data_IF_234012818050
#
_entry.id   IF_234012818050
#
_cell.length_a   1.000
_cell.length_b   1.000
_cell.length_c   1.000
_cell.angle_alpha   90.00
_cell.angle_beta   90.00
_cell.angle_gamma   90.00
#
_symmetry.space_group_name_H-M   'P 1'
#
loop_
_entity.id
_entity.type
_entity.pdbx_description
1 polymer ?
#
# COMPACT_ATOMS: atom_id res chain seq x y z
N UNK A 1 14.00 1.11 -0.12
CA UNK A 1 12.58 1.73 -0.66
C UNK A 1 12.02 2.43 0.82
N UNK A 2 12.31 3.55 1.40
CA UNK A 2 10.94 4.09 2.49
C UNK A 2 9.69 3.99 2.06
N UNK A 3 8.70 3.57 2.49
CA UNK A 3 7.38 3.70 2.72
C UNK A 3 6.47 4.67 3.59
N UNK A 4 5.67 5.35 3.26
CA UNK A 4 4.80 6.82 3.93
C UNK A 4 3.38 6.12 3.75
N UNK A 5 2.51 6.33 5.01
CA UNK A 5 1.49 6.36 4.87
C UNK A 5 0.59 7.43 4.02
N UNK A 6 -0.41 6.91 3.37
CA UNK A 6 -0.87 8.11 2.44
C UNK A 6 -2.00 9.35 3.21
N UNK A 7 -2.61 8.75 4.52
CA UNK A 7 -3.16 9.69 5.44
C UNK A 7 -1.57 10.60 5.78
N UNK A 8 -0.59 10.57 5.32
CA UNK A 8 0.41 11.44 6.07
C UNK A 8 0.64 12.69 5.48
N UNK A 9 0.11 12.22 4.00
CA UNK A 9 0.50 13.40 2.78
C UNK A 9 -0.86 13.85 2.57
N UNK A 10 -1.71 13.35 2.41
CA UNK A 10 -3.21 13.66 1.96
C UNK A 10 -4.30 12.95 3.23
N UNK A 11 -4.56 13.96 4.63
CA UNK A 11 -5.14 13.33 5.24
C UNK A 11 -6.60 13.21 4.62
N UNK A 12 -7.39 14.30 4.41
CA UNK A 12 -8.36 14.73 4.15
C UNK A 12 -8.89 13.40 3.03
N UNK A 13 -7.89 13.43 1.83
CA UNK A 13 -8.77 12.26 1.36
C UNK A 13 -8.70 10.67 1.95
N UNK A 14 -7.48 10.24 2.61
CA UNK A 14 -7.36 9.23 3.39
C UNK A 14 -8.54 9.08 3.95
N UNK A 15 -9.08 9.74 5.19
CA UNK A 15 -10.40 9.85 5.74
C UNK A 15 -11.31 9.64 5.48
N UNK A 16 -11.60 10.11 4.33
CA UNK A 16 -12.75 10.02 3.22
C UNK A 16 -12.78 8.60 2.36
N UNK A 17 -11.73 8.10 2.09
CA UNK A 17 -11.33 7.21 1.38
C UNK A 17 -10.41 6.05 1.58
N UNK A 18 -10.10 5.69 2.24
CA UNK A 18 -9.57 4.61 3.25
C UNK A 18 -10.42 3.23 2.95
N UNK A 19 -10.35 2.64 2.45
CA UNK A 19 -11.49 1.51 3.10
C UNK A 19 -11.14 0.41 3.63
N UNK A 20 -12.71 0.08 4.81
CA UNK A 20 -12.59 -0.69 5.40
C UNK A 20 -13.77 -1.73 5.31
N UNK A 21 -13.10 -3.40 5.62
CA UNK A 21 -14.48 -4.33 5.65
C UNK A 21 -14.95 -4.39 7.08
N UNK A 22 -15.99 -4.66 7.15
CA UNK A 22 -16.69 -4.91 7.94
C UNK A 22 -16.87 -6.44 8.04
N UNK A 23 -16.83 -7.64 9.20
CA UNK A 23 -17.01 -8.57 9.31
C UNK A 23 -17.57 -8.68 10.28
N UNK A 24 -18.91 -10.04 9.94
CA UNK A 24 -19.87 -9.75 10.85
C UNK A 24 -19.32 -11.36 11.90
N UNK A 25 -20.16 -11.51 12.97
CA UNK A 25 -19.97 -13.19 13.69
C UNK A 25 -20.43 -14.25 12.34
N UNK A 26 -19.71 -15.25 12.39
CA UNK A 26 -19.36 -16.49 11.65
C UNK A 26 -19.03 -16.35 10.29
N UNK A 27 -18.00 -14.71 9.68
CA UNK A 27 -17.32 -14.54 8.32
C UNK A 27 -16.73 -15.92 7.94
N UNK A 28 -16.89 -16.16 6.73
CA UNK A 28 -16.09 -17.03 6.15
C UNK A 28 -14.79 -17.16 5.92
N UNK A 29 -14.10 -16.04 6.98
CA UNK A 29 -12.45 -15.76 6.40
C UNK A 29 -12.47 -16.16 8.13
N UNK A 30 -13.15 -16.69 9.02
CA UNK A 30 -12.73 -16.96 10.23
C UNK A 30 -11.74 -16.12 11.25
N UNK A 31 -12.67 -14.91 10.93
CA UNK A 31 -12.05 -13.46 11.46
C UNK A 31 -12.83 -13.19 12.72
N UNK A 32 -12.39 -12.22 13.57
CA UNK A 32 -13.15 -11.91 14.80
C UNK A 32 -14.15 -11.35 14.08
N UNK A 33 -15.17 -10.84 14.57
CA UNK A 33 -16.08 -9.52 13.95
C UNK A 33 -15.65 -8.02 14.67
N UNK A 34 -15.33 -7.23 13.82
CA UNK A 34 -14.38 -6.12 13.30
C UNK A 34 -14.66 -5.30 12.08
N UNK A 35 -14.33 -3.54 11.88
CA UNK A 35 -14.15 -3.43 10.99
C UNK A 35 -12.27 -3.67 11.17
N UNK A 36 -11.97 -4.06 9.43
CA UNK A 36 -10.49 -3.86 9.49
C UNK A 36 -10.11 -3.00 8.24
N UNK A 37 -9.44 -2.10 8.37
CA UNK A 37 -9.26 -0.62 8.22
C UNK A 37 -8.25 -0.74 7.14
N UNK A 38 -7.37 -0.77 5.65
CA UNK A 38 -6.77 -0.67 4.63
C UNK A 38 -5.92 -0.06 4.28
N UNK A 39 -4.75 1.05 5.43
CA UNK A 39 -4.63 1.38 5.40
C UNK A 39 -3.24 1.68 4.49
N UNK A 40 -3.19 2.59 3.27
CA UNK A 40 -1.91 2.61 2.45
C UNK A 40 -1.11 3.54 2.64
N UNK A 41 0.21 2.84 2.22
CA UNK A 41 1.56 3.11 2.14
C UNK A 41 2.02 2.78 1.16
N UNK A 42 2.63 3.95 0.50
CA UNK A 42 2.96 4.05 -0.55
C UNK A 42 4.93 4.42 -0.72
N UNK A 43 5.58 4.42 -1.67
CA UNK A 43 7.15 4.63 -1.85
C UNK A 43 7.42 5.91 -1.35
N UNK A 44 7.74 7.03 -1.46
CA UNK A 44 8.66 7.77 -0.92
C UNK A 44 9.71 8.34 -1.30
N UNK A 45 10.43 7.59 -1.95
CA UNK A 45 12.00 7.66 -2.38
C UNK A 45 11.27 9.19 -3.77
N UNK A 46 11.83 9.92 -3.81
CA UNK A 46 12.03 10.53 -4.76
C UNK A 46 12.10 9.91 -6.73
N UNK A 47 11.70 10.19 -7.40
CA UNK A 47 11.26 9.94 -9.04
C UNK A 47 11.47 8.29 -8.75
N UNK A 48 10.68 7.49 -7.72
CA UNK A 48 10.64 5.98 -8.24
C UNK A 48 9.29 5.77 -8.07
N UNK A 49 9.43 4.74 -9.33
CA UNK A 49 7.94 5.05 -9.83
C UNK A 49 7.42 3.18 -9.73
N UNK A 50 7.75 2.46 -8.45
CA UNK A 50 7.44 1.40 -7.94
C UNK A 50 5.89 0.97 -8.49
N UNK A 51 4.77 1.21 -8.63
CA UNK A 51 3.63 1.23 -9.09
C UNK A 51 2.98 0.11 -7.96
N UNK A 52 3.11 0.07 -6.36
CA UNK A 52 3.08 -0.55 -5.83
C UNK A 52 2.48 -0.17 -4.18
N UNK A 53 1.34 -1.15 -3.62
CA UNK A 53 0.78 -0.70 -2.48
C UNK A 53 1.38 -1.23 -1.32
N UNK A 54 1.51 -1.06 0.02
CA UNK A 54 1.47 -1.86 1.14
C UNK A 54 0.60 -1.48 1.94
N UNK A 55 -0.50 -2.27 2.45
CA UNK A 55 -1.72 -1.78 3.03
C UNK A 55 -1.42 -1.97 4.24
N UNK A 56 -0.90 -1.32 5.17
CA UNK A 56 -1.12 -1.56 7.03
C UNK A 56 -2.61 -1.95 7.57
N UNK A 57 -2.74 -3.25 7.94
CA UNK A 57 -4.40 -3.88 8.18
C UNK A 57 -4.35 -3.23 10.06
N UNK A 58 -5.30 -2.55 10.33
CA UNK A 58 -5.57 -2.33 11.69
C UNK A 58 -7.15 -3.31 11.57
N UNK A 59 -7.59 -3.61 12.87
CA UNK A 59 -8.84 -3.60 13.44
C UNK A 59 -9.28 -2.51 14.12
N UNK A 60 -10.95 -2.71 14.38
CA UNK A 60 -11.57 -1.81 15.04
C UNK A 60 -11.36 -1.60 16.54
N UNK A 61 -11.55 -3.05 16.85
CA UNK A 61 -11.02 -3.40 18.43
C UNK A 61 -9.87 -3.41 19.51
N UNK A 62 -8.36 -2.73 18.07
CA UNK A 62 -7.43 -2.25 18.86
C UNK A 62 -6.81 -1.42 17.68
N UNK A 63 -5.68 -0.36 17.99
CA UNK A 63 -4.69 -0.16 16.90
C UNK A 63 -3.73 -0.52 16.58
N UNK A 64 -3.38 -2.49 16.78
CA UNK A 64 -2.38 -2.22 16.26
C UNK A 64 -2.65 -3.40 14.71
N UNK A 65 -0.90 -3.04 14.01
CA UNK A 65 -1.34 -3.95 12.91
C UNK A 65 -1.41 -5.25 12.89
N UNK A 66 -2.27 -5.70 12.19
CA UNK A 66 -2.79 -6.84 12.02
C UNK A 66 -2.29 -7.71 10.92
N UNK A 67 -2.01 -7.31 10.15
CA UNK A 67 -1.45 -7.50 8.70
C UNK A 67 -0.51 -6.37 7.73
N UNK A 68 0.71 -6.85 7.08
CA UNK A 68 1.23 -5.83 6.13
C UNK A 68 1.00 -6.79 4.66
N UNK A 69 0.54 -6.30 3.82
CA UNK A 69 -0.21 -6.50 2.75
C UNK A 69 0.58 -6.06 1.68
N UNK A 70 1.75 -6.75 0.84
CA UNK A 70 2.15 -5.88 -0.49
C UNK A 70 1.28 -6.25 -1.60
N UNK A 71 1.46 -5.49 -2.96
CA UNK A 71 0.60 -5.83 -3.75
C UNK A 71 1.21 -4.66 -4.50
N UNK A 72 1.71 -5.22 -6.21
CA UNK A 72 1.82 -4.44 -7.01
C UNK A 72 0.45 -4.85 -8.59
N UNK A 73 0.07 -3.61 -9.25
CA UNK A 73 0.00 -4.04 -10.26
C UNK A 73 -0.02 -4.04 -11.50
N UNK A 74 0.96 -4.02 -11.98
CA UNK A 74 2.27 -4.47 -12.79
C UNK A 74 2.20 -5.34 -13.54
N UNK A 75 2.38 -6.19 -14.82
CA UNK A 75 2.83 -7.47 -14.86
C UNK A 75 4.10 -7.80 -14.47
N UNK A 76 4.61 -8.79 -14.42
CA UNK A 76 6.23 -9.27 -14.61
C UNK A 76 6.90 -8.33 -15.25
N UNK A 77 6.65 -8.39 -16.85
CA UNK A 77 7.48 -7.60 -17.80
C UNK A 77 7.89 -6.17 -17.18
N UNK A 78 6.99 -5.51 -16.20
CA UNK A 78 7.67 -4.18 -16.03
C UNK A 78 8.05 -4.24 -14.58
N UNK A 79 7.84 -4.97 -13.99
CA UNK A 79 9.01 -5.37 -12.16
C UNK A 79 10.38 -6.12 -12.57
N UNK A 80 10.41 -6.46 -13.14
CA UNK A 80 11.69 -7.29 -13.94
C UNK A 80 12.38 -5.54 -14.29
N UNK A 81 12.07 -5.42 -15.66
CA UNK A 81 12.33 -3.61 -15.93
C UNK A 81 13.11 -3.10 -15.07
N UNK A 82 11.95 -2.35 -14.49
CA UNK A 82 12.41 -1.55 -13.20
C UNK A 82 13.57 -1.91 -12.03
N UNK A 83 13.09 -3.35 -11.51
CA UNK A 83 13.91 -3.79 -10.48
C UNK A 83 15.31 -3.99 -11.47
N UNK A 84 15.56 -4.39 -12.65
CA UNK A 84 16.72 -4.84 -13.52
C UNK A 84 16.97 -6.26 -12.77
N UNK A 85 16.21 -6.95 -12.65
CA UNK A 85 16.27 -8.01 -11.58
C UNK A 85 15.44 -9.21 -12.52
N UNK A 86 15.65 -10.80 -12.48
CA UNK A 86 14.59 -11.36 -13.34
C UNK A 86 14.16 -12.28 -12.65
N UNK A 87 14.86 -12.60 -11.14
CA UNK A 87 14.54 -13.46 -10.25
C UNK A 87 12.81 -13.97 -10.13
N UNK A 88 12.61 -14.79 -10.39
CA UNK A 88 11.37 -15.17 -10.25
C UNK A 88 10.27 -14.90 -9.19
N UNK A 89 11.07 -15.31 -7.95
CA UNK A 89 10.61 -15.89 -6.74
C UNK A 89 10.58 -13.55 -6.57
N UNK A 90 11.62 -13.42 -6.23
CA UNK A 90 11.82 -11.78 -6.40
C UNK A 90 10.28 -11.11 -6.67
N UNK A 91 10.31 -11.28 -8.33
CA UNK A 91 9.10 -10.74 -9.02
C UNK A 91 7.50 -10.85 -8.39
N UNK A 92 7.94 -12.19 -8.14
CA UNK A 92 6.20 -12.83 -8.24
C UNK A 92 6.05 -11.70 -6.49
N UNK A 93 6.98 -12.05 -5.57
CA UNK A 93 6.54 -10.83 -4.43
C UNK A 93 6.33 -9.31 -5.07
N UNK A 94 7.32 -9.05 -5.71
CA UNK A 94 6.64 -7.54 -6.02
C UNK A 94 5.07 -6.95 -6.73
N UNK A 95 5.03 -8.36 -7.55
CA UNK A 95 3.52 -8.00 -7.64
C UNK A 95 2.29 -8.27 -6.69
N UNK A 96 3.00 -9.51 -5.72
CA UNK A 96 1.76 -9.88 -4.61
C UNK A 96 0.18 -10.16 -5.64
N UNK A 97 -0.65 -9.88 -4.92
CA UNK A 97 -0.79 -9.66 -3.16
C UNK A 97 0.00 -10.99 -2.32
N UNK A 98 1.08 -10.47 -1.56
CA UNK A 98 1.70 -11.17 -0.51
C UNK A 98 1.63 -10.39 1.07
N UNK A 99 1.65 -11.52 2.02
CA UNK A 99 2.41 -10.63 3.09
C UNK A 99 3.65 -10.20 2.85
N UNK A 100 3.94 -9.03 3.68
CA UNK A 100 5.73 -8.80 3.62
C UNK A 100 5.93 -9.35 4.78
N UNK A 101 6.61 -9.76 4.50
CA UNK A 101 7.94 -10.87 5.09
C UNK A 101 8.39 -10.06 6.56
N UNK A 102 9.11 -8.53 5.95
CA UNK A 102 10.14 -7.94 6.52
C UNK A 102 9.37 -6.71 7.40
N UNK A 103 7.59 -7.36 7.42
CA UNK A 103 6.92 -5.99 8.49
C UNK A 103 6.51 -7.70 9.67
N UNK A 104 5.75 -6.56 10.80
CA UNK A 104 4.88 -7.35 11.84
C UNK A 104 3.76 -7.94 11.41
N UNK A 105 3.27 -9.11 11.65
CA UNK A 105 1.96 -9.95 10.95
C UNK A 105 1.50 -10.11 12.58
N UNK A 106 0.28 -10.72 12.38
CA UNK A 106 -0.12 -11.37 13.47
C UNK A 106 -1.18 -12.44 13.30
N UNK A 107 -1.29 -13.03 14.01
CA UNK A 107 -1.97 -14.81 13.31
C UNK A 107 -3.03 -14.89 12.51
N UNK A 108 -3.81 -13.32 12.48
CA UNK A 108 -4.73 -13.24 11.47
C UNK A 108 -4.43 -13.00 10.34
N UNK A 109 -3.10 -12.42 10.19
CA UNK A 109 -2.83 -11.93 8.36
C UNK A 109 -2.98 -13.09 7.43
N UNK A 110 -2.90 -14.45 7.47
CA UNK A 110 -3.19 -15.07 6.37
C UNK A 110 -4.71 -14.96 5.92
N UNK A 111 -5.92 -14.59 6.87
CA UNK A 111 -7.25 -14.36 7.04
C UNK A 111 -7.43 -12.88 6.04
N UNK A 112 -6.96 -11.91 6.44
CA UNK A 112 -6.82 -10.70 5.91
C UNK A 112 -6.03 -10.57 4.69
N UNK A 113 -5.38 -11.63 4.27
CA UNK A 113 -4.73 -11.42 2.93
C UNK A 113 -6.00 -12.51 2.00
N UNK A 114 -6.77 -13.53 2.56
CA UNK A 114 -7.46 -14.30 1.99
C UNK A 114 -8.94 -12.57 1.49
N UNK A 115 -8.81 -12.35 2.76
CA UNK A 115 -10.10 -11.06 2.32
C UNK A 115 -9.95 -10.19 1.38
N UNK A 116 -8.31 -9.26 1.65
CA UNK A 116 -7.97 -8.48 0.20
C UNK A 116 -8.31 -9.18 -1.11
N UNK A 117 -7.89 -10.70 -1.09
CA UNK A 117 -7.60 -11.69 -2.66
C UNK A 117 -9.30 -11.53 -3.24
N UNK A 118 -9.97 -11.82 -2.19
CA UNK A 118 -11.42 -12.14 -2.77
C UNK A 118 -12.26 -11.15 -2.54
N UNK A 119 -12.43 -10.18 -1.93
CA UNK A 119 -13.38 -8.71 -1.60
C UNK A 119 -13.18 -7.68 -2.43
N UNK A 120 -11.42 -7.27 -1.93
CA UNK A 120 -11.08 -6.22 -2.43
C UNK A 120 -10.45 -5.94 -3.87
N UNK A 121 -9.61 -6.73 -4.12
CA UNK A 121 -8.89 -6.99 -5.34
C UNK A 121 -9.78 -7.30 -6.42
N UNK A 122 -10.74 -8.31 -6.40
CA UNK A 122 -12.12 -8.12 -7.48
C UNK A 122 -12.51 -6.67 -8.09
N UNK A 123 -12.48 -5.97 -6.90
CA UNK A 123 -13.33 -4.72 -6.83
C UNK A 123 -12.46 -3.93 -7.49
N UNK A 124 -12.84 -3.47 -9.17
CA UNK A 124 -12.53 -2.56 -10.09
C UNK A 124 -12.17 -1.19 -9.89
N UNK A 125 -13.33 -1.04 -9.14
CA UNK A 125 -13.08 0.30 -8.65
C UNK A 125 -12.76 0.94 -7.40
N UNK A 126 -12.02 0.32 -6.96
CA UNK A 126 -11.12 0.15 -5.51
C UNK A 126 -9.69 0.03 -5.87
N UNK A 127 -9.38 -0.79 -6.65
CA UNK A 127 -8.55 -0.93 -7.28
C UNK A 127 -8.13 0.31 -8.46
N UNK A 128 -8.84 1.01 -9.24
CA UNK A 128 -8.33 2.04 -9.83
C UNK A 128 -8.43 3.11 -8.33
N UNK A 129 -8.90 3.35 -7.31
CA UNK A 129 -9.14 4.31 -6.50
C UNK A 129 -7.74 4.42 -5.84
N UNK A 130 -7.16 2.95 -5.17
CA UNK A 130 -5.65 2.74 -5.47
C UNK A 130 -4.49 3.39 -6.30
N UNK A 131 -4.48 2.99 -7.32
CA UNK A 131 -3.62 3.54 -8.28
C UNK A 131 -4.05 5.27 -8.44
N UNK A 132 -4.98 5.41 -8.48
CA UNK A 132 -5.10 7.19 -8.75
C UNK A 132 -4.58 7.80 -6.88
N UNK A 133 -4.99 7.17 -6.03
CA UNK A 133 -4.06 7.55 -4.61
C UNK A 133 -2.42 7.47 -4.90
N UNK A 134 -1.76 6.55 -5.46
CA UNK A 134 -0.83 6.77 -6.04
C UNK A 134 -0.40 7.61 -6.74
N UNK A 135 -0.95 8.17 -7.90
CA UNK A 135 -0.56 9.36 -8.77
C UNK A 135 -0.32 10.43 -7.73
N UNK A 136 -1.79 10.40 -6.78
CA UNK A 136 -1.70 11.96 -5.73
C UNK A 136 -0.09 12.03 -4.72
N UNK A 137 -0.25 10.60 -4.54
CA UNK A 137 1.17 10.40 -3.45
C UNK A 137 2.26 10.64 -4.06
N UNK A 138 2.32 10.35 -5.34
CA UNK A 138 3.49 10.59 -5.83
C UNK A 138 3.94 12.03 -6.67
N UNK A 139 2.94 13.09 -6.82
CA UNK A 139 3.04 14.27 -7.15
C UNK A 139 3.23 15.56 -5.75
N UNK A 140 3.05 14.50 -4.56
CA UNK A 140 3.34 15.28 -2.89
C UNK A 140 4.75 14.75 -3.54
N UNK A 141 5.18 14.16 -3.50
CA UNK A 141 6.84 13.53 -2.86
C UNK A 141 7.76 14.45 -4.04
N UNK A 142 7.38 14.34 -5.52
CA UNK A 142 8.48 14.66 -6.30
C UNK A 142 8.50 15.90 -6.33
N UNK A 143 7.08 16.87 -5.86
CA UNK A 143 7.17 18.32 -5.62
C UNK A 143 7.79 18.93 -4.40
N UNK A 144 7.82 18.21 -3.42
CA UNK A 144 8.65 18.51 -1.90
C UNK A 144 9.93 18.39 -2.59
N UNK A 145 10.61 17.47 -3.28
CA UNK A 145 12.12 17.64 -3.96
C UNK A 145 12.01 18.99 -4.68
N UNK A 146 11.46 19.33 -5.87
CA UNK A 146 11.60 20.46 -6.34
C UNK A 146 11.65 21.93 -5.35
N UNK A 147 11.35 21.59 -4.51
CA UNK A 147 11.38 22.60 -3.30
C UNK A 147 12.37 22.80 -2.49
N UNK A 148 13.11 21.65 -2.53
CA UNK A 148 14.12 21.69 -1.56
C UNK A 148 15.53 22.26 -2.51
N UNK A 149 15.60 21.63 -3.52
CA UNK A 149 16.57 21.64 -4.51
C UNK A 149 16.58 23.59 -5.02
N UNK A 150 15.25 23.75 -5.31
CA UNK A 150 15.43 25.87 -5.70
C UNK A 150 16.06 26.10 -4.10
N UNK A 151 15.98 25.54 -3.20
CA UNK A 151 15.97 26.35 -1.74
C UNK A 151 17.81 26.27 -1.74
N UNK A 152 18.35 25.68 -2.06
CA UNK A 152 19.37 24.57 -1.45
C UNK A 152 20.75 25.42 -2.90
N UNK A 153 19.71 25.75 -4.31
CA UNK A 153 19.99 26.66 -5.34
C UNK A 153 20.75 27.98 -4.40
N UNK A 154 19.47 28.75 -4.45
CA UNK A 154 19.35 29.89 -3.57
C UNK A 154 20.21 30.35 -2.71
N UNK A 155 20.59 29.38 -1.52
CA UNK A 155 21.36 29.81 -0.49
C UNK A 155 23.00 29.58 -0.67
N UNK A 156 23.44 29.00 -2.04
CA UNK A 156 24.54 28.96 -2.45
C UNK A 156 24.99 30.19 -3.90
N UNK A 157 24.02 30.87 -3.69
CA UNK A 157 24.41 32.50 -4.68
C UNK A 157 24.00 33.45 -3.41
#
# INVERSE_FOLDING_TARGET
MPYSFFHSRLPKVAERETRSVTLFDHSEFNLPPADYAFLEMFCDEPDCDCRRVFFSVISSRDEDIKAVIAWGWEEQVFYTTWLKDSDPNVIKELMGPALNSASPQSDLAPALLKVFQEVLLPDTAYVERVKRHYVMFRATVDKKRKKKVRRKIKRKR
#
